data_IF_901780861880
#
_entry.id   IF_901780861880
#
_cell.length_a   1.000
_cell.length_b   1.000
_cell.length_c   1.000
_cell.angle_alpha   90.00
_cell.angle_beta   90.00
_cell.angle_gamma   90.00
#
_symmetry.space_group_name_H-M   'P 1'
#
loop_
_entity.id
_entity.type
_entity.pdbx_description
1 polymer ?
#
# COMPACT_ATOMS: atom_id res chain seq x y z
N UNK A 1 21.30 -2.18 -5.86
CA UNK A 1 20.89 -1.09 -5.43
C UNK A 1 19.38 -0.66 -6.36
N UNK A 2 18.36 -0.38 -5.44
CA UNK A 2 16.91 0.50 -5.58
C UNK A 2 17.16 1.98 -6.77
N UNK A 3 16.94 1.75 -8.08
CA UNK A 3 16.58 3.18 -8.28
C UNK A 3 15.75 3.41 -7.91
N UNK A 4 14.64 4.39 -6.89
CA UNK A 4 14.32 4.73 -6.51
C UNK A 4 13.40 6.08 -7.00
N UNK A 5 14.11 6.50 -8.02
CA UNK A 5 13.36 7.41 -8.86
C UNK A 5 12.86 6.65 -9.96
N UNK A 6 13.46 5.28 -10.65
CA UNK A 6 12.71 4.92 -11.60
C UNK A 6 11.55 4.23 -11.02
N UNK A 7 11.40 3.81 -9.49
CA UNK A 7 10.72 2.91 -8.94
C UNK A 7 9.04 3.79 -9.06
N UNK A 8 9.69 5.10 -8.55
CA UNK A 8 8.66 6.02 -8.15
C UNK A 8 7.58 6.50 -9.81
N UNK A 9 8.33 6.66 -10.70
CA UNK A 9 7.88 6.97 -12.17
C UNK A 9 7.25 5.59 -12.89
N UNK A 10 7.40 4.37 -12.25
CA UNK A 10 6.87 3.48 -12.61
C UNK A 10 5.62 3.05 -11.91
N UNK A 11 5.63 3.51 -10.38
CA UNK A 11 4.39 3.94 -9.85
C UNK A 11 3.30 4.20 -9.70
N UNK A 12 3.78 5.74 -10.42
CA UNK A 12 2.74 6.60 -10.67
C UNK A 12 1.30 6.19 -10.65
N UNK A 13 1.03 5.70 -11.38
CA UNK A 13 -0.43 4.83 -11.54
C UNK A 13 -1.32 4.57 -10.73
N UNK A 14 0.01 3.37 -9.93
CA UNK A 14 -1.11 2.97 -8.81
C UNK A 14 -0.25 3.36 -7.25
N UNK A 15 0.24 4.56 -6.83
CA UNK A 15 0.38 4.89 -6.08
C UNK A 15 -0.37 4.32 -5.17
N UNK A 16 -1.70 4.89 -5.01
CA UNK A 16 -2.44 4.60 -4.01
C UNK A 16 -2.50 3.06 -3.24
N UNK A 17 -2.83 2.65 -4.52
CA UNK A 17 -2.65 0.86 -4.35
C UNK A 17 -1.24 0.32 -3.38
N UNK A 18 -0.11 0.99 -3.82
CA UNK A 18 1.05 0.84 -3.13
C UNK A 18 1.18 1.42 -1.58
N UNK A 19 0.41 2.10 -1.22
CA UNK A 19 0.16 2.46 -0.19
C UNK A 19 -0.33 2.06 0.42
N UNK A 20 -1.68 1.68 0.21
CA UNK A 20 -2.87 0.51 1.07
C UNK A 20 -1.71 -0.73 0.64
N UNK A 21 -1.31 -1.26 0.22
CA UNK A 21 -0.68 -2.36 0.29
C UNK A 21 0.27 -2.64 1.57
N UNK A 22 1.47 -1.41 1.31
CA UNK A 22 2.50 -1.35 2.38
C UNK A 22 2.02 -0.98 3.34
N UNK A 23 0.80 -0.25 3.83
CA UNK A 23 -0.05 -0.21 5.53
C UNK A 23 -0.13 -1.72 5.75
N UNK A 24 -1.26 -2.12 4.77
CA UNK A 24 -1.74 -4.07 4.97
C UNK A 24 -1.14 -4.58 5.75
N UNK A 25 0.39 -4.79 5.01
CA UNK A 25 1.52 -6.04 5.36
C UNK A 25 2.06 -5.06 6.71
N UNK A 26 2.12 -4.02 6.60
CA UNK A 26 2.97 -3.64 8.04
C UNK A 26 1.87 -3.44 9.17
N UNK A 27 0.46 -3.78 8.83
CA UNK A 27 -0.54 -3.47 10.28
C UNK A 27 -0.61 -5.03 10.57
N UNK A 28 -0.42 -6.09 9.47
CA UNK A 28 -1.16 -7.60 9.51
C UNK A 28 -2.34 -7.29 10.62
N UNK A 29 -3.01 -7.24 10.02
CA UNK A 29 -4.51 -7.42 10.76
C UNK A 29 -4.95 -8.50 9.36
N UNK A 30 -5.65 -9.45 9.70
CA UNK A 30 -6.12 -10.36 8.72
C UNK A 30 -7.48 -9.83 7.98
N UNK A 31 -8.18 -9.32 9.50
CA UNK A 31 -9.75 -9.21 9.24
C UNK A 31 -9.66 -8.31 7.35
N UNK A 32 -9.08 -7.02 7.46
CA UNK A 32 -9.25 -6.07 6.55
C UNK A 32 -8.84 -7.33 5.07
N UNK A 33 -7.94 -8.45 4.92
CA UNK A 33 -7.76 -9.16 3.75
C UNK A 33 -9.09 -10.12 3.71
N UNK A 34 -9.07 -10.88 4.88
CA UNK A 34 -9.58 -12.15 5.10
C UNK A 34 -11.11 -12.11 5.28
N UNK A 35 -11.62 -10.87 6.53
CA UNK A 35 -13.23 -11.02 6.79
C UNK A 35 -14.00 -10.64 5.81
N UNK A 36 -15.44 -11.04 5.58
CA UNK A 36 -16.01 -10.47 4.50
C UNK A 36 -16.60 -9.76 4.07
N UNK A 37 -16.88 -8.78 4.92
CA UNK A 37 -17.19 -7.02 4.57
C UNK A 37 -15.93 -6.68 4.82
N UNK A 38 -14.37 -6.59 5.04
CA UNK A 38 -13.36 -5.99 4.63
C UNK A 38 -12.93 -6.17 3.29
N UNK A 39 -13.19 -7.99 2.85
CA UNK A 39 -12.35 -8.20 2.16
C UNK A 39 -13.21 -7.54 0.88
N UNK A 40 -14.50 -7.66 0.69
CA UNK A 40 -15.43 -7.22 -0.45
C UNK A 40 -15.38 -5.99 -0.35
N UNK A 41 -14.93 -4.64 0.68
CA UNK A 41 -14.85 -3.60 0.47
C UNK A 41 -13.23 -3.54 -0.31
N UNK A 42 -12.21 -4.00 0.04
CA UNK A 42 -10.87 -3.88 0.03
C UNK A 42 -11.16 -4.20 -2.01
N UNK A 43 -11.87 -5.32 -2.25
CA UNK A 43 -12.30 -5.89 -3.79
C UNK A 43 -12.89 -4.47 -5.01
N UNK A 44 -13.44 -3.92 -4.40
CA UNK A 44 -14.06 -2.58 -4.88
C UNK A 44 -13.15 -1.68 -4.99
N UNK A 45 -12.35 -1.03 -3.82
CA UNK A 45 -11.18 -0.26 -4.02
C UNK A 45 -10.28 -0.56 -4.87
N UNK A 46 -9.46 -2.14 -5.00
CA UNK A 46 -8.41 -2.29 -5.64
C UNK A 46 -8.59 -3.44 -6.89
N UNK A 47 -9.97 -3.84 -6.40
CA UNK A 47 -10.11 -5.30 -7.78
C UNK A 47 -9.87 -6.39 -7.19
N UNK A 48 -10.51 -7.26 -7.59
CA UNK A 48 -10.44 -8.55 -7.01
C UNK A 48 -9.05 -8.95 -7.47
N UNK A 49 -8.48 -8.94 -8.26
CA UNK A 49 -6.80 -9.79 -8.57
C UNK A 49 -6.10 -9.28 -7.89
N UNK A 50 -5.93 -7.84 -7.29
CA UNK A 50 -4.95 -6.94 -6.34
C UNK A 50 -4.90 -7.81 -4.91
N UNK A 51 -6.09 -8.16 -4.78
CA UNK A 51 -6.93 -8.80 -3.44
C UNK A 51 -6.36 -9.91 -3.42
N UNK A 52 -6.45 -11.01 -4.44
CA UNK A 52 -5.60 -12.32 -4.76
C UNK A 52 -4.30 -12.36 -4.36
N UNK A 53 -3.35 -11.40 -5.21
CA UNK A 53 -2.19 -11.33 -5.02
C UNK A 53 -2.08 -10.99 -3.66
N UNK A 54 -2.25 -9.71 -2.85
CA UNK A 54 -2.09 -9.47 -1.74
C UNK A 54 -2.36 -10.96 -0.70
N UNK A 55 -3.51 -11.45 -0.72
CA UNK A 55 -4.16 -12.85 0.02
C UNK A 55 -2.85 -13.63 0.23
N UNK A 56 -2.45 -13.88 -1.12
CA UNK A 56 -1.49 -14.83 -1.63
C UNK A 56 0.14 -14.87 -1.33
N UNK A 57 0.64 -13.50 -0.96
CA UNK A 57 1.72 -12.99 -0.37
C UNK A 57 1.72 -12.78 1.52
N UNK A 58 0.77 -13.08 1.84
CA UNK A 58 0.15 -12.74 3.26
C UNK A 58 1.03 -13.17 4.01
N UNK A 59 1.44 -12.64 4.87
CA UNK A 59 2.90 -13.37 6.03
C UNK A 59 2.34 -14.09 7.67
N UNK A 60 0.71 -13.72 7.68
CA UNK A 60 0.31 -13.45 9.17
C UNK A 60 0.02 -12.68 9.73
N UNK A 61 -0.17 -12.67 10.82
CA UNK A 61 -0.46 -11.60 11.61
C UNK A 61 -1.50 -12.07 12.73
N UNK A 62 -2.25 -11.31 13.65
CA UNK A 62 -2.75 -11.94 14.61
C UNK A 62 -3.88 -9.91 15.29
N UNK A 63 -3.31 -9.00 14.09
CA UNK A 63 -3.64 -7.63 15.26
C UNK A 63 -5.74 -7.79 14.74
N UNK A 64 -6.34 -6.89 15.66
CA UNK A 64 -7.56 -6.60 15.39
C UNK A 64 -7.43 -5.44 14.35
N UNK A 65 -8.89 -5.40 13.60
CA UNK A 65 -9.32 -3.84 13.18
C UNK A 65 -9.31 -3.05 13.96
N UNK A 66 -8.64 -2.19 13.96
CA UNK A 66 -9.02 -0.39 14.15
C UNK A 66 -10.44 0.34 13.68
N UNK A 67 -10.11 0.26 12.29
CA UNK A 67 -11.32 1.02 11.66
C UNK A 67 -12.16 -0.08 10.91
N UNK A 68 -13.40 0.57 11.04
CA UNK A 68 -14.53 0.03 10.33
C UNK A 68 -14.48 -0.13 8.60
N UNK A 69 -15.15 -1.16 8.05
CA UNK A 69 -15.35 -1.27 6.43
C UNK A 69 -15.49 -0.05 5.82
N UNK A 70 -16.01 0.91 6.33
CA UNK A 70 -16.34 1.89 5.82
C UNK A 70 -14.96 3.03 5.75
N UNK A 71 -13.71 2.63 6.45
CA UNK A 71 -13.31 4.09 6.57
C UNK A 71 -11.63 3.37 6.46
N UNK A 72 -11.38 1.65 6.42
CA UNK A 72 -10.04 1.32 6.80
C UNK A 72 -9.47 1.99 5.36
N UNK A 73 -10.06 1.46 4.55
CA UNK A 73 -9.20 1.55 3.13
C UNK A 73 -8.46 3.37 2.87
N UNK A 74 -9.46 4.23 3.44
CA UNK A 74 -8.74 5.77 3.49
C UNK A 74 -7.80 5.90 4.65
N UNK A 75 -7.92 5.16 5.80
CA UNK A 75 -6.90 5.79 6.60
C UNK A 75 -5.88 4.83 6.53
N UNK A 76 -5.99 3.43 5.93
CA UNK A 76 -4.36 3.07 5.33
C UNK A 76 -4.02 3.03 4.34
N UNK A 77 -4.39 3.78 3.77
CA UNK A 77 -3.30 4.34 2.43
C UNK A 77 -2.72 6.11 3.16
N UNK A 78 -3.36 6.68 4.01
CA UNK A 78 -2.79 7.16 4.79
C UNK A 78 -1.62 6.87 5.84
N UNK A 79 -1.73 6.06 6.19
CA UNK A 79 -1.03 4.93 7.14
C UNK A 79 0.50 5.20 6.18
N UNK A 80 -0.11 4.38 4.95
CA UNK A 80 0.78 4.28 3.68
C UNK A 80 1.43 4.79 3.32
N UNK A 81 0.63 6.11 2.66
CA UNK A 81 1.37 7.41 2.67
C UNK A 81 2.71 8.11 3.36
N UNK A 82 2.57 7.87 4.58
CA UNK A 82 3.64 7.76 5.73
C UNK A 82 4.49 6.80 5.47
N UNK A 83 4.87 5.58 5.30
CA UNK A 83 5.69 5.00 4.50
C UNK A 83 6.33 5.39 3.62
N UNK A 84 5.76 5.79 2.68
CA UNK A 84 6.65 6.33 1.25
C UNK A 84 6.85 7.29 1.71
N UNK A 85 6.64 8.14 2.70
CA UNK A 85 7.12 9.83 2.69
C UNK A 85 8.56 9.41 3.76
N UNK A 86 8.53 8.26 4.67
CA UNK A 86 9.53 7.92 5.11
C UNK A 86 10.50 7.50 4.30
N UNK A 87 10.39 6.25 3.24
CA UNK A 87 11.14 5.96 2.25
C UNK A 87 11.57 6.63 1.46
N UNK A 88 11.14 8.18 0.74
CA UNK A 88 11.53 8.86 -0.34
C UNK A 88 11.42 9.97 -0.14
N UNK A 89 11.53 10.43 1.44
CA UNK A 89 11.29 11.80 1.38
C UNK A 89 12.41 12.78 0.59
N UNK A 90 13.76 12.44 0.44
CA UNK A 90 14.76 12.80 -0.12
C UNK A 90 14.79 12.70 -1.66
N UNK A 91 13.74 12.26 -1.96
CA UNK A 91 13.97 11.85 -3.59
C UNK A 91 12.93 12.84 -4.16
N UNK A 92 13.63 13.70 -5.42
CA UNK A 92 13.40 15.39 -5.95
C UNK A 92 11.65 14.92 -6.64
N UNK A 93 11.42 13.53 -7.24
CA UNK A 93 10.29 12.65 -7.61
C UNK A 93 9.14 13.22 -6.85
N UNK A 94 9.23 12.59 -5.30
CA UNK A 94 8.37 12.49 -4.53
C UNK A 94 7.57 13.94 -3.96
N UNK A 95 8.34 14.77 -4.26
CA UNK A 95 7.71 16.03 -3.97
C UNK A 95 6.55 16.13 -4.94
N UNK A 96 6.46 15.88 -6.26
CA UNK A 96 5.69 15.49 -7.00
C UNK A 96 4.73 14.52 -6.49
N UNK A 97 4.81 13.46 -6.42
CA UNK A 97 3.82 12.04 -6.48
C UNK A 97 3.68 11.84 -5.32
N UNK A 98 3.48 12.79 -4.06
CA UNK A 98 3.00 12.78 -2.62
C UNK A 98 2.00 13.40 -2.87
N UNK A 99 1.37 14.62 -4.02
CA UNK A 99 0.19 15.02 -3.71
C UNK A 99 -0.63 14.42 -4.45
N UNK A 100 -0.33 12.81 -5.16
CA UNK A 100 -1.46 11.93 -5.36
C UNK A 100 -1.86 11.14 -4.36
N UNK A 101 -1.39 11.30 -2.61
CA UNK A 101 -1.87 10.28 -1.93
C UNK A 101 -2.20 11.88 -1.05
N UNK A 102 -3.19 11.11 0.05
CA UNK A 102 -3.59 12.08 0.88
C UNK A 102 -2.57 12.65 2.22
N UNK A 103 -3.03 13.63 2.83
CA UNK A 103 -1.33 13.86 3.22
C UNK A 103 -1.25 13.12 4.66
N UNK A 104 -0.13 12.41 4.49
CA UNK A 104 -0.02 11.51 5.78
C UNK A 104 0.06 12.47 7.57
N UNK A 105 -0.18 12.10 8.85
CA UNK A 105 -0.04 12.63 9.38
C UNK A 105 0.97 12.41 10.39
N UNK A 106 1.28 11.66 11.01
CA UNK A 106 2.88 12.06 11.52
C UNK A 106 3.91 10.58 10.93
N UNK A 107 4.81 10.68 10.55
CA UNK A 107 5.77 9.99 9.46
C UNK A 107 6.80 9.39 10.67
N UNK A 108 6.51 7.94 10.70
CA UNK A 108 7.44 6.97 11.61
C UNK A 108 8.33 6.18 10.55
N UNK A 109 9.53 5.47 11.20
CA UNK A 109 10.12 4.45 10.89
C UNK A 109 9.04 3.38 10.62
N UNK A 110 9.26 2.77 9.26
CA UNK A 110 8.59 2.07 8.96
C UNK A 110 9.22 0.30 8.63
N UNK A 111 8.92 -0.87 8.79
CA UNK A 111 9.44 -1.97 8.78
C UNK A 111 9.51 -2.04 6.79
N UNK A 112 8.62 -1.54 6.37
CA UNK A 112 8.17 -1.71 4.54
C UNK A 112 10.15 -0.68 4.27
N UNK A 113 10.54 -2.09 3.03
CA UNK A 113 11.53 -1.18 2.49
C UNK A 113 11.49 -0.89 0.89
N UNK A 114 12.75 -0.45 0.08
CA UNK A 114 12.40 -0.06 -1.09
C UNK A 114 11.87 -1.78 -1.85
N UNK A 115 12.61 -2.74 -1.89
CA UNK A 115 12.84 -3.86 -2.07
C UNK A 115 11.68 -4.80 -2.02
N UNK A 116 10.97 -4.21 -0.70
CA UNK A 116 9.57 -4.64 -0.86
C UNK A 116 8.34 -4.54 -1.81
N UNK A 117 8.90 -3.11 -1.62
CA UNK A 117 7.75 -2.44 -2.67
C UNK A 117 7.91 -2.57 -4.39
N UNK A 118 9.08 -2.47 -4.41
CA UNK A 118 9.34 -3.01 -5.71
C UNK A 118 8.98 -4.58 -6.39
N UNK A 119 9.35 -5.23 -5.60
CA UNK A 119 8.77 -6.35 -5.59
C UNK A 119 7.44 -6.44 -5.88
N UNK A 120 6.40 -5.96 -4.78
CA UNK A 120 4.94 -5.58 -4.85
C UNK A 120 4.69 -4.73 -5.75
N UNK A 121 5.33 -3.59 -6.32
CA UNK A 121 5.07 -3.45 -7.45
C UNK A 121 4.82 -4.24 -9.05
N UNK A 122 6.11 -5.11 -8.73
CA UNK A 122 6.02 -5.81 -10.15
C UNK A 122 5.27 -7.09 -9.98
N UNK A 123 4.66 -7.60 -8.66
CA UNK A 123 3.82 -8.58 -9.04
C UNK A 123 2.17 -7.65 -9.11
N UNK A 124 1.96 -6.73 -8.59
CA UNK A 124 0.66 -5.78 -9.23
C UNK A 124 0.15 -5.37 -10.54
N UNK A 125 1.59 -5.20 -11.02
CA UNK A 125 1.39 -4.30 -12.21
C UNK A 125 0.75 -4.86 -13.38
N UNK A 126 1.28 -6.40 -13.67
CA UNK A 126 0.23 -6.71 -14.50
C UNK A 126 -1.20 -7.11 -14.61
N UNK A 127 -1.98 -6.86 -14.23
CA UNK A 127 -2.99 -6.57 -13.64
C UNK A 127 -3.68 -5.30 -13.75
N UNK A 128 -3.06 -4.66 -13.98
CA UNK A 128 -3.08 -2.89 -14.10
C UNK A 128 -2.98 -2.39 -15.80
N UNK A 129 -1.65 -3.26 -16.60
CA UNK A 129 -2.00 -3.03 -17.57
C UNK A 129 -2.94 -4.03 -18.53
N UNK A 130 -3.23 -4.55 -17.89
CA UNK A 130 -4.72 -5.27 -19.23
C UNK A 130 -6.06 -5.21 -18.99
#
# INVERSE_FOLDING_TARGET
DINKEGFLYQSIGKIRLLALSSALFEIQCPDYIFSRLYRETLIREIGYQNVKQLSFYWQGGQCKPEYGEERFCSELIKYGAGNLEWLFSDNPLWTIVKYLLPKSGEIKPTHINDLFLNRLNKILLPYETL
#
